data_IF_204376694386
#
_entry.id   IF_204376694386
#
_cell.length_a   1.000
_cell.length_b   1.000
_cell.length_c   1.000
_cell.angle_alpha   90.00
_cell.angle_beta   90.00
_cell.angle_gamma   90.00
#
_symmetry.space_group_name_H-M   'P 1'
#
loop_
_entity.id
_entity.type
_entity.pdbx_description
1 polymer ?
#
# COMPACT_ATOMS: atom_id res chain seq x y z
N UNK A 1 17.31 4.40 23.02
CA UNK A 1 18.46 4.14 23.30
C UNK A 1 19.30 4.38 21.63
N UNK A 2 18.17 3.67 20.73
CA UNK A 2 18.44 3.94 19.20
C UNK A 2 18.25 5.05 18.37
N UNK A 3 17.19 6.01 18.84
CA UNK A 3 16.80 6.96 18.07
C UNK A 3 18.16 8.18 18.76
N UNK A 4 19.22 7.79 19.35
CA UNK A 4 20.14 8.81 19.55
C UNK A 4 21.18 8.64 18.71
N UNK A 5 21.73 7.33 17.94
CA UNK A 5 22.25 6.79 17.21
C UNK A 5 21.99 6.79 15.95
N UNK A 6 21.10 7.00 15.64
CA UNK A 6 20.27 6.86 14.39
C UNK A 6 20.12 8.60 13.76
N UNK A 7 20.87 9.68 14.50
CA UNK A 7 20.93 10.50 14.41
C UNK A 7 22.54 10.30 13.97
N UNK A 8 23.21 9.75 14.20
CA UNK A 8 24.90 10.21 13.88
C UNK A 8 25.51 9.27 12.92
N UNK A 9 24.84 8.90 11.80
CA UNK A 9 25.54 8.54 10.59
C UNK A 9 25.21 9.66 9.85
N UNK A 10 25.91 9.62 8.72
CA UNK A 10 25.80 10.99 7.52
C UNK A 10 24.71 11.30 7.42
N UNK A 11 23.95 11.94 7.59
CA UNK A 11 22.93 12.47 7.26
C UNK A 11 22.59 11.89 5.81
N UNK A 12 21.60 11.54 5.57
CA UNK A 12 20.82 10.78 4.32
C UNK A 12 20.35 12.21 3.80
N UNK A 13 19.95 13.39 5.02
CA UNK A 13 19.48 14.05 4.30
C UNK A 13 20.51 15.32 3.36
N UNK A 14 21.48 14.79 2.99
CA UNK A 14 22.40 15.63 1.73
C UNK A 14 22.01 14.24 0.47
N UNK A 15 21.87 13.39 0.37
CA UNK A 15 21.33 12.29 -0.57
C UNK A 15 19.86 12.31 -1.42
N UNK A 16 19.19 12.86 -0.49
CA UNK A 16 17.92 12.78 -0.48
C UNK A 16 16.95 14.38 -0.67
N UNK A 17 16.79 15.23 -2.00
CA UNK A 17 16.54 16.74 -2.03
C UNK A 17 15.18 16.76 -1.56
N UNK A 18 14.54 17.50 -1.25
CA UNK A 18 13.48 17.67 -1.17
C UNK A 18 12.51 17.50 -2.29
N UNK A 19 11.78 16.25 -2.37
CA UNK A 19 11.25 15.57 -3.15
C UNK A 19 9.70 16.02 -3.31
N UNK A 20 9.74 17.30 -3.45
CA UNK A 20 8.29 17.77 -3.59
C UNK A 20 7.83 17.51 -4.68
N UNK A 21 6.86 17.49 -5.72
CA UNK A 21 7.13 17.21 -7.35
C UNK A 21 5.45 18.17 -7.55
N UNK A 22 5.51 18.31 -9.16
CA UNK A 22 3.99 18.91 -9.58
C UNK A 22 3.94 18.08 -10.82
N UNK A 23 2.90 17.54 -11.22
CA UNK A 23 2.65 16.87 -12.08
C UNK A 23 2.41 17.93 -13.82
N UNK A 24 3.45 18.37 -14.14
CA UNK A 24 3.74 19.19 -14.58
C UNK A 24 3.51 18.91 -16.51
N UNK A 25 3.45 17.62 -16.61
CA UNK A 25 3.00 17.06 -17.93
C UNK A 25 1.59 16.87 -18.43
N UNK A 26 0.94 17.24 -17.44
CA UNK A 26 -0.76 17.46 -17.97
C UNK A 26 -1.15 18.80 -17.62
N UNK A 27 -1.98 19.36 -18.80
CA UNK A 27 -3.16 20.43 -18.81
C UNK A 27 -3.91 20.19 -18.70
N UNK A 28 -4.76 20.83 -18.28
CA UNK A 28 -6.26 21.05 -17.79
C UNK A 28 -7.21 22.14 -18.70
N UNK A 29 -8.39 22.11 -18.81
CA UNK A 29 -9.15 23.20 -19.31
C UNK A 29 -10.88 22.47 -19.13
N UNK A 30 -11.07 24.06 -18.60
CA UNK A 30 -12.71 23.32 -18.26
C UNK A 30 -13.97 24.22 -19.07
N UNK A 31 -14.69 23.54 -19.18
CA UNK A 31 -15.83 24.24 -20.55
C UNK A 31 -16.61 24.20 -20.06
N UNK A 32 -17.46 25.33 -19.82
CA UNK A 32 -19.30 25.46 -19.04
C UNK A 32 -19.51 26.12 -20.47
N UNK A 33 -20.55 25.18 -20.51
CA UNK A 33 -21.68 25.24 -21.92
C UNK A 33 -22.87 24.58 -21.64
N UNK A 34 -23.80 25.23 -22.01
CA UNK A 34 -25.71 24.64 -22.09
C UNK A 34 -25.15 23.44 -22.31
N UNK A 35 -26.35 22.48 -21.52
CA UNK A 35 -26.29 21.18 -21.76
C UNK A 35 -27.45 21.39 -23.05
N UNK A 36 -27.12 20.28 -24.09
CA UNK A 36 -27.91 20.05 -25.05
C UNK A 36 -27.00 18.69 -25.98
N UNK A 37 -28.30 18.22 -26.82
CA UNK A 37 -28.10 16.68 -27.37
C UNK A 37 -26.83 16.89 -28.27
N UNK A 38 -26.07 16.25 -27.77
CA UNK A 38 -24.25 16.28 -28.51
C UNK A 38 -23.32 17.37 -28.18
N UNK A 39 -23.53 17.74 -26.93
CA UNK A 39 -22.89 18.94 -26.33
C UNK A 39 -21.16 18.81 -25.54
N UNK A 40 -21.45 17.29 -24.98
CA UNK A 40 -20.06 16.35 -24.79
C UNK A 40 -19.56 16.21 -26.37
N UNK A 41 -19.71 15.80 -27.09
CA UNK A 41 -19.70 14.72 -28.09
C UNK A 41 -18.81 16.00 -28.99
N UNK A 42 -19.51 17.20 -29.28
CA UNK A 42 -18.66 18.63 -30.29
C UNK A 42 -17.61 19.19 -29.45
N UNK A 43 -17.56 18.90 -27.97
CA UNK A 43 -16.41 19.19 -27.02
C UNK A 43 -15.01 18.48 -27.25
N UNK A 44 -15.53 16.80 -27.11
CA UNK A 44 -14.43 16.17 -27.75
C UNK A 44 -13.90 16.18 -29.06
N UNK A 45 -15.03 16.98 -30.06
CA UNK A 45 -14.91 16.79 -31.38
C UNK A 45 -13.37 17.81 -31.53
N UNK A 46 -13.32 19.16 -30.89
CA UNK A 46 -12.44 20.47 -30.81
C UNK A 46 -11.02 19.40 -30.59
N UNK A 47 -11.08 18.38 -29.46
CA UNK A 47 -9.81 17.71 -29.41
C UNK A 47 -9.21 16.90 -30.29
N UNK A 48 -10.30 16.10 -31.19
CA UNK A 48 -10.35 14.92 -31.84
C UNK A 48 -9.74 15.59 -33.11
N UNK A 49 -10.51 16.76 -33.89
CA UNK A 49 -10.07 18.12 -34.96
C UNK A 49 -8.57 18.41 -34.70
N UNK A 50 -7.93 18.31 -33.84
CA UNK A 50 -6.78 19.38 -33.01
C UNK A 50 -5.45 17.53 -33.43
N UNK A 51 -6.37 16.88 -32.79
CA UNK A 51 -5.67 15.53 -32.61
C UNK A 51 -4.58 15.65 -31.31
N UNK A 52 -5.23 15.63 -30.31
CA UNK A 52 -5.06 15.74 -28.75
C UNK A 52 -5.82 14.75 -28.24
N UNK A 53 -4.67 13.58 -27.81
CA UNK A 53 -5.72 12.89 -26.93
C UNK A 53 -5.65 13.33 -25.37
N UNK A 54 -7.12 12.39 -24.84
CA UNK A 54 -7.63 13.03 -23.33
C UNK A 54 -7.09 12.21 -22.66
N UNK A 55 -6.72 12.21 -21.24
CA UNK A 55 -6.39 11.65 -20.12
C UNK A 55 -6.99 11.18 -19.17
N UNK A 56 -8.08 12.62 -18.90
CA UNK A 56 -9.45 12.28 -18.18
C UNK A 56 -10.55 13.29 -18.96
N UNK A 57 -11.70 12.78 -18.15
CA UNK A 57 -12.84 13.54 -18.71
C UNK A 57 -14.03 13.75 -17.51
N UNK A 58 -14.05 14.85 -16.72
CA UNK A 58 -15.17 15.06 -15.60
C UNK A 58 -16.09 15.96 -16.52
N UNK A 59 -17.49 15.99 -16.07
CA UNK A 59 -18.48 16.26 -16.66
C UNK A 59 -19.15 16.45 -15.02
N UNK A 60 -19.68 17.36 -14.60
CA UNK A 60 -20.20 18.34 -13.76
C UNK A 60 -21.89 18.71 -14.19
N UNK A 61 -22.53 18.01 -13.59
CA UNK A 61 -24.26 18.47 -14.10
C UNK A 61 -24.47 20.40 -12.84
N UNK A 62 -24.53 21.46 -13.63
CA UNK A 62 -25.29 22.79 -12.56
C UNK A 62 -26.27 22.59 -12.57
N UNK A 63 -26.93 23.26 -11.49
CA UNK A 63 -28.42 23.48 -11.37
C UNK A 63 -29.31 23.95 -12.28
N UNK A 64 -30.25 23.65 -12.66
CA UNK A 64 -31.36 23.89 -13.60
C UNK A 64 -31.58 25.26 -13.58
N UNK A 65 -31.46 26.23 -14.18
CA UNK A 65 -31.84 27.60 -14.52
C UNK A 65 -32.60 28.12 -15.34
N UNK A 66 -33.64 28.73 -15.44
CA UNK A 66 -35.03 29.55 -16.32
C UNK A 66 -34.17 29.26 -17.59
N UNK A 67 -32.77 29.50 -17.91
CA UNK A 67 -32.15 29.63 -19.41
C UNK A 67 -32.29 28.31 -19.66
N UNK A 68 -31.65 26.84 -19.29
CA UNK A 68 -31.95 25.84 -19.35
C UNK A 68 -30.86 25.32 -18.13
N UNK A 69 -30.27 24.09 -18.45
CA UNK A 69 -28.99 23.48 -17.67
C UNK A 69 -27.69 23.83 -17.98
N UNK A 70 -26.59 24.15 -17.49
CA UNK A 70 -25.62 24.17 -17.72
C UNK A 70 -24.49 22.91 -17.29
N UNK A 71 -23.27 22.55 -18.38
CA UNK A 71 -22.89 21.25 -17.49
C UNK A 71 -21.37 21.77 -17.76
N UNK A 72 -20.77 21.59 -17.00
CA UNK A 72 -19.17 21.53 -16.30
C UNK A 72 -18.31 20.48 -17.32
N UNK A 73 -17.82 20.89 -18.07
CA UNK A 73 -16.64 19.33 -18.83
C UNK A 73 -15.29 19.93 -18.57
N UNK A 74 -14.52 18.84 -17.45
CA UNK A 74 -12.93 19.08 -17.42
C UNK A 74 -12.03 18.48 -17.74
N UNK A 75 -11.49 18.73 -18.82
CA UNK A 75 -10.63 18.10 -19.79
C UNK A 75 -9.17 17.90 -19.32
N UNK A 76 -8.33 16.82 -19.32
CA UNK A 76 -7.30 16.61 -18.76
C UNK A 76 -6.63 15.69 -19.99
N UNK A 77 -5.23 16.27 -20.56
CA UNK A 77 -4.90 16.04 -21.63
C UNK A 77 -3.07 16.53 -21.13
N UNK A 78 -2.32 14.94 -22.29
CA UNK A 78 -0.50 15.68 -21.78
C UNK A 78 -0.53 16.84 -22.69
N UNK A 79 0.66 17.64 -21.91
CA UNK A 79 1.15 18.95 -22.13
C UNK A 79 1.69 18.95 -23.99
N UNK A 80 0.75 20.07 -24.24
CA UNK A 80 1.45 20.04 -26.00
C UNK A 80 2.13 21.39 -26.22
N UNK A 81 2.79 21.67 -27.34
CA UNK A 81 3.33 22.43 -27.62
C UNK A 81 2.39 23.81 -27.72
N UNK A 82 3.32 25.34 -27.06
CA UNK A 82 2.00 26.20 -27.02
C UNK A 82 1.14 26.78 -28.11
N UNK A 83 1.87 26.66 -29.67
CA UNK A 83 1.55 27.06 -30.68
C UNK A 83 -0.24 26.37 -30.67
N UNK A 84 -0.05 24.65 -30.69
CA UNK A 84 -0.88 23.35 -30.95
C UNK A 84 -2.16 23.97 -29.65
N UNK A 85 -1.58 24.54 -28.29
CA UNK A 85 -2.67 24.74 -27.36
C UNK A 85 -3.30 25.99 -27.79
N UNK A 86 -2.53 27.14 -27.71
CA UNK A 86 -3.50 28.14 -28.76
C UNK A 86 -4.52 28.23 -29.50
N UNK A 87 -4.27 27.63 -30.53
CA UNK A 87 -5.12 26.57 -31.98
C UNK A 87 -6.04 25.99 -31.28
N UNK A 88 -6.16 25.16 -30.14
CA UNK A 88 -6.79 24.59 -29.74
C UNK A 88 -7.85 25.71 -28.58
N UNK A 89 -7.55 26.49 -27.83
CA UNK A 89 -8.02 27.40 -26.58
C UNK A 89 -8.55 28.24 -27.61
N UNK A 90 -8.41 28.54 -28.90
CA UNK A 90 -9.49 29.44 -29.91
C UNK A 90 -10.45 29.01 -30.43
N UNK A 91 -10.56 27.93 -30.98
CA UNK A 91 -11.37 26.89 -31.05
C UNK A 91 -12.43 26.91 -30.39
N UNK A 92 -12.05 26.62 -28.98
CA UNK A 92 -13.23 26.08 -28.01
C UNK A 92 -13.94 27.57 -27.20
N UNK A 93 -12.87 28.63 -27.57
CA UNK A 93 -13.51 30.23 -26.71
C UNK A 93 -14.62 30.87 -27.72
N UNK A 94 -14.03 30.44 -29.04
CA UNK A 94 -15.44 30.60 -30.20
C UNK A 94 -16.36 29.93 -30.30
N UNK A 95 -16.80 28.37 -29.54
CA UNK A 95 -17.47 27.98 -29.61
C UNK A 95 -18.28 27.47 -28.27
N UNK A 96 -17.61 27.87 -26.85
CA UNK A 96 -18.13 27.62 -26.02
C UNK A 96 -18.54 29.06 -25.04
N UNK A 97 -19.31 28.90 -24.14
CA UNK A 97 -19.78 30.17 -23.38
C UNK A 97 -18.50 30.58 -22.87
N UNK A 98 -17.91 29.65 -22.09
CA UNK A 98 -16.73 30.24 -20.96
C UNK A 98 -15.46 28.64 -21.17
N UNK A 99 -14.63 29.20 -21.16
CA UNK A 99 -13.37 28.48 -20.99
C UNK A 99 -12.34 28.95 -20.26
N UNK A 100 -12.49 28.34 -19.18
CA UNK A 100 -11.46 28.15 -18.19
C UNK A 100 -9.98 27.16 -18.66
N UNK A 101 -8.90 27.92 -18.13
CA UNK A 101 -7.54 27.20 -18.34
C UNK A 101 -7.29 27.35 -17.01
N UNK A 102 -6.82 26.04 -16.68
CA UNK A 102 -6.93 26.20 -15.17
C UNK A 102 -5.18 26.80 -14.49
N UNK A 103 -4.92 27.89 -13.62
CA UNK A 103 -4.07 28.55 -13.17
C UNK A 103 -3.27 27.64 -12.14
N UNK A 104 -1.90 27.88 -12.22
CA UNK A 104 -1.63 26.92 -11.40
C UNK A 104 -1.44 27.35 -9.85
N UNK A 105 -2.13 28.27 -9.76
CA UNK A 105 -3.06 28.63 -8.12
C UNK A 105 -4.12 27.64 -7.52
N UNK A 106 -4.45 26.78 -8.87
CA UNK A 106 -5.69 25.74 -8.20
C UNK A 106 -5.59 24.62 -8.28
N UNK A 107 -4.22 24.56 -8.28
CA UNK A 107 -3.30 22.87 -8.51
C UNK A 107 -3.41 22.53 -7.12
N UNK A 108 -4.22 21.36 -6.46
CA UNK A 108 -4.30 20.89 -5.39
C UNK A 108 -2.75 20.68 -4.97
N UNK A 109 -3.04 20.97 -3.16
CA UNK A 109 -1.62 20.50 -3.37
C UNK A 109 -2.04 18.97 -2.22
N UNK A 110 -1.22 18.47 -2.40
CA UNK A 110 -1.98 16.96 -1.57
C UNK A 110 -0.24 16.19 -0.81
N UNK A 111 -0.73 15.33 0.19
CA UNK A 111 0.70 14.54 0.38
C UNK A 111 1.70 13.84 -0.35
N UNK A 112 2.53 13.74 0.06
CA UNK A 112 3.67 13.46 -0.65
C UNK A 112 3.53 11.59 -0.53
N UNK A 113 3.81 11.33 -1.83
CA UNK A 113 4.30 9.49 -2.22
C UNK A 113 5.13 9.64 -3.32
N UNK A 114 5.51 8.19 -3.33
CA UNK A 114 7.02 7.82 -4.12
C UNK A 114 5.88 7.61 -5.63
N UNK A 115 6.64 7.75 -6.97
CA UNK A 115 6.01 7.75 -8.06
C UNK A 115 6.44 6.39 -8.60
N UNK A 116 8.03 6.21 -8.63
CA UNK A 116 8.83 5.20 -9.23
C UNK A 116 9.90 4.45 -8.35
N UNK A 117 10.42 3.64 -9.17
CA UNK A 117 11.46 3.22 -8.18
C UNK A 117 12.67 3.62 -7.51
N UNK A 118 12.94 4.74 -8.46
CA UNK A 118 13.83 5.84 -7.54
C UNK A 118 13.24 7.07 -6.34
N UNK A 119 11.86 7.00 -6.38
CA UNK A 119 11.32 7.36 -5.17
C UNK A 119 10.81 5.99 -3.65
N UNK A 120 10.99 5.43 -3.97
CA UNK A 120 10.79 3.93 -3.23
C UNK A 120 12.31 3.51 -2.52
N UNK A 121 13.02 4.15 -3.06
CA UNK A 121 14.70 4.40 -2.45
C UNK A 121 14.33 5.19 -1.14
N UNK A 122 13.87 5.78 -0.88
CA UNK A 122 13.63 6.78 0.41
C UNK A 122 12.67 5.94 0.84
N UNK A 123 11.90 5.12 1.23
CA UNK A 123 11.07 4.71 1.97
C UNK A 123 12.06 4.01 3.56
N UNK A 124 11.04 4.27 4.15
CA UNK A 124 12.03 3.98 5.66
C UNK A 124 13.02 4.89 6.11
N UNK A 125 13.39 5.83 5.08
CA UNK A 125 14.28 7.13 5.71
C UNK A 125 13.90 8.63 6.10
N UNK A 126 12.65 8.79 5.33
CA UNK A 126 11.80 10.01 5.64
C UNK A 126 10.79 10.41 6.54
N UNK A 127 10.42 9.17 6.99
CA UNK A 127 9.38 9.26 8.22
C UNK A 127 9.66 8.35 9.62
N UNK A 128 9.47 8.67 10.79
CA UNK A 128 10.07 8.34 11.45
C UNK A 128 9.95 7.20 11.85
N UNK A 129 11.00 5.87 12.27
CA UNK A 129 10.26 5.02 12.34
C UNK A 129 10.42 4.58 13.86
N UNK A 130 9.15 4.30 14.55
CA UNK A 130 8.80 3.69 15.98
C UNK A 130 9.82 2.30 16.09
N UNK A 131 9.88 2.53 17.32
CA UNK A 131 9.91 1.30 18.61
C UNK A 131 8.95 1.55 19.46
N UNK A 132 8.44 -0.59 19.15
CA UNK A 132 7.85 -0.33 20.15
C UNK A 132 7.98 -0.21 21.41
N UNK A 133 7.61 -0.34 22.75
CA UNK A 133 8.18 -0.15 23.71
C UNK A 133 7.67 -0.54 25.33
N UNK A 134 7.60 -1.69 25.06
CA UNK A 134 6.51 -2.64 26.00
C UNK A 134 7.62 -2.90 26.96
N UNK A 135 8.22 -2.09 27.68
CA UNK A 135 9.08 -2.35 28.88
C UNK A 135 9.22 -3.67 29.51
N UNK A 136 7.55 -4.08 29.87
CA UNK A 136 7.64 -5.48 30.54
C UNK A 136 8.31 -6.64 29.72
N UNK A 137 7.86 -6.48 28.33
CA UNK A 137 8.56 -7.58 27.48
C UNK A 137 10.10 -8.24 27.33
N UNK A 138 10.90 -9.47 27.60
CA UNK A 138 11.83 -9.69 27.21
C UNK A 138 12.74 -9.46 26.59
N UNK A 139 12.51 -9.12 25.72
CA UNK A 139 12.90 -8.73 24.49
C UNK A 139 13.11 -6.95 24.41
N UNK A 140 12.88 -6.64 25.55
CA UNK A 140 13.90 -4.99 26.05
C UNK A 140 14.58 -4.84 26.92
N UNK A 141 14.24 -5.91 28.33
CA UNK A 141 15.63 -6.69 29.06
C UNK A 141 16.71 -7.38 29.09
N UNK A 142 16.62 -7.98 27.57
CA UNK A 142 18.18 -8.48 27.31
C UNK A 142 18.88 -8.25 26.19
N UNK A 143 20.15 -7.78 26.92
CA UNK A 143 21.20 -6.85 26.19
C UNK A 143 21.68 -7.19 25.10
N UNK A 144 21.76 -8.63 25.00
CA UNK A 144 22.36 -9.46 24.09
C UNK A 144 21.72 -9.36 22.78
N UNK A 145 20.21 -9.77 23.03
CA UNK A 145 18.79 -9.73 22.03
C UNK A 145 19.03 -8.26 21.15
N UNK A 146 18.87 -6.84 22.33
CA UNK A 146 18.94 -5.81 21.60
C UNK A 146 20.38 -5.61 21.20
N UNK A 147 21.50 -5.79 21.45
CA UNK A 147 22.18 -5.64 20.70
C UNK A 147 22.33 -6.58 19.06
N UNK A 148 21.54 -7.39 18.98
CA UNK A 148 21.02 -8.42 17.80
C UNK A 148 20.20 -7.57 16.95
N UNK A 149 19.41 -7.14 17.35
CA UNK A 149 18.16 -6.71 16.81
C UNK A 149 19.12 -5.27 16.23
N UNK A 150 19.80 -4.77 16.79
CA UNK A 150 20.38 -3.19 16.47
C UNK A 150 21.54 -3.73 15.05
N UNK A 151 22.30 -4.65 15.07
CA UNK A 151 23.36 -5.32 14.19
C UNK A 151 22.31 -5.32 12.87
N UNK A 152 21.06 -6.20 13.36
CA UNK A 152 19.90 -6.47 12.24
C UNK A 152 19.54 -5.26 11.18
N UNK A 153 18.92 -4.30 12.25
CA UNK A 153 18.51 -3.06 11.58
C UNK A 153 19.59 -2.36 10.82
N UNK A 154 20.84 -2.14 11.53
CA UNK A 154 21.80 -1.57 10.55
C UNK A 154 22.39 -1.83 9.17
N UNK A 155 22.31 -3.36 9.24
CA UNK A 155 22.24 -4.15 7.82
C UNK A 155 21.13 -3.59 7.19
N UNK A 156 19.45 -4.20 7.86
CA UNK A 156 18.29 -3.97 6.83
C UNK A 156 18.45 -2.45 6.30
N UNK A 157 18.91 -1.07 7.35
CA UNK A 157 18.78 0.46 6.93
C UNK A 157 19.50 0.78 5.82
N UNK A 158 20.36 -0.46 5.33
CA UNK A 158 21.17 -0.31 3.98
C UNK A 158 20.73 -0.42 2.28
N UNK A 159 19.59 -1.37 2.61
CA UNK A 159 19.20 -1.56 1.78
C UNK A 159 18.17 -0.73 0.62
N UNK A 160 18.25 -0.85 -0.15
CA UNK A 160 18.00 0.15 -1.26
C UNK A 160 17.09 -0.47 -2.31
N UNK A 161 15.76 0.22 -2.61
CA UNK A 161 14.70 -1.00 -3.93
C UNK A 161 15.80 -0.59 -5.35
N UNK A 162 15.68 -2.32 -5.61
CA UNK A 162 16.57 -2.60 -7.11
C UNK A 162 17.88 -3.35 -6.62
N UNK A 163 18.29 -3.21 -5.43
CA UNK A 163 19.79 -3.70 -4.95
C UNK A 163 19.46 -5.09 -4.42
N UNK A 164 20.17 -6.26 -4.01
CA UNK A 164 20.10 -7.85 -3.43
C UNK A 164 19.19 -7.30 -2.14
N UNK A 165 18.80 -7.52 -1.60
CA UNK A 165 18.47 -7.62 -0.24
C UNK A 165 19.29 -8.67 0.71
N UNK A 166 19.99 -7.76 1.55
CA UNK A 166 21.35 -8.36 2.92
C UNK A 166 20.69 -9.40 3.33
N UNK A 167 22.39 -10.29 3.03
CA UNK A 167 21.97 -11.55 3.90
C UNK A 167 22.30 -11.39 5.52
N UNK A 168 21.63 -12.22 6.76
CA UNK A 168 21.54 -11.99 7.58
C UNK A 168 22.24 -13.70 8.16
N UNK A 169 23.44 -13.54 8.98
CA UNK A 169 23.55 -15.02 9.18
C UNK A 169 23.02 -15.07 10.54
N UNK A 170 21.67 -15.62 10.38
CA UNK A 170 21.05 -16.40 11.89
C UNK A 170 21.94 -17.27 12.99
N UNK A 171 21.82 -16.91 13.80
CA UNK A 171 22.38 -17.80 15.28
C UNK A 171 21.70 -18.86 15.39
N UNK A 172 22.30 -20.27 15.82
CA UNK A 172 21.79 -21.48 16.28
C UNK A 172 20.57 -21.19 16.99
N UNK A 173 20.59 -20.45 17.95
CA UNK A 173 19.37 -20.09 18.65
C UNK A 173 18.38 -19.74 18.16
N UNK A 174 18.74 -18.55 17.14
CA UNK A 174 17.62 -17.92 16.29
C UNK A 174 17.29 -18.79 15.46
N UNK A 175 17.44 -19.66 14.61
CA UNK A 175 17.25 -21.03 13.96
C UNK A 175 16.90 -22.21 14.38
N UNK A 176 16.93 -22.15 15.76
CA UNK A 176 16.24 -22.89 16.55
C UNK A 176 14.54 -22.39 17.29
N UNK A 177 14.85 -21.27 17.52
CA UNK A 177 13.51 -20.76 17.39
C UNK A 177 12.30 -20.29 16.21
N UNK A 178 13.19 -20.31 15.52
CA UNK A 178 12.39 -20.02 14.46
C UNK A 178 11.81 -21.73 13.85
N UNK A 179 12.60 -22.84 14.06
CA UNK A 179 12.05 -24.11 14.21
C UNK A 179 10.89 -24.69 14.73
N UNK A 180 11.45 -24.27 15.77
CA UNK A 180 10.09 -24.52 17.00
C UNK A 180 8.49 -24.11 16.63
N UNK A 181 8.94 -22.65 16.65
CA UNK A 181 7.15 -21.51 16.00
C UNK A 181 7.19 -22.54 14.86
N UNK A 182 7.61 -22.00 13.97
CA UNK A 182 7.03 -22.91 12.35
C UNK A 182 6.52 -23.95 12.48
N UNK A 183 6.84 -25.02 13.42
CA UNK A 183 7.00 -26.45 13.50
C UNK A 183 4.87 -26.93 14.37
N UNK A 184 4.80 -25.59 15.58
CA UNK A 184 3.27 -25.74 15.70
C UNK A 184 2.51 -24.60 14.87
N UNK A 185 3.05 -23.53 14.18
CA UNK A 185 2.09 -22.60 13.43
C UNK A 185 1.75 -23.68 12.44
N UNK A 186 2.50 -24.43 11.69
CA UNK A 186 1.99 -25.36 10.74
C UNK A 186 1.66 -26.07 10.95
N UNK A 187 1.04 -26.76 11.74
CA UNK A 187 0.06 -27.92 12.24
C UNK A 187 -1.53 -26.86 12.64
N UNK A 188 -1.33 -25.29 12.80
CA UNK A 188 -2.62 -24.31 13.81
C UNK A 188 -3.11 -24.35 12.46
N UNK A 189 -2.04 -23.49 11.27
CA UNK A 189 -2.27 -22.98 10.46
C UNK A 189 -3.15 -23.68 9.04
N UNK A 190 -2.84 -25.12 9.46
CA UNK A 190 -4.04 -26.18 8.32
C UNK A 190 -5.08 -25.90 8.93
N UNK A 191 -5.75 -26.09 10.20
CA UNK A 191 -6.92 -26.02 10.47
C UNK A 191 -7.42 -25.42 10.26
N UNK A 192 -6.94 -24.14 10.62
CA UNK A 192 -7.94 -22.86 10.11
C UNK A 192 -7.76 -21.92 8.87
N UNK A 193 -6.35 -22.28 8.43
CA UNK A 193 -6.48 -20.96 6.82
C UNK A 193 -6.94 -21.81 5.89
N UNK A 194 -7.25 -21.05 4.86
CA UNK A 194 -8.10 -21.13 3.38
C UNK A 194 -7.30 -22.20 2.63
N UNK A 195 -7.59 -23.15 1.82
CA UNK A 195 -6.92 -23.86 0.96
C UNK A 195 -6.15 -23.16 -0.01
N UNK A 196 -6.29 -22.04 -0.55
CA UNK A 196 -5.81 -21.09 -1.19
C UNK A 196 -3.96 -20.45 -0.56
N UNK A 197 -4.39 -20.26 0.33
CA UNK A 197 -3.16 -19.87 1.40
C UNK A 197 -2.37 -20.82 1.66
N UNK A 198 -2.97 -22.43 1.87
CA UNK A 198 -2.28 -23.45 2.21
C UNK A 198 -1.61 -24.05 1.05
N UNK A 199 -1.91 -23.92 -0.07
CA UNK A 199 -1.43 -24.47 -1.34
C UNK A 199 -0.34 -23.26 -1.89
N UNK A 200 -0.39 -21.93 -1.45
CA UNK A 200 0.61 -20.96 -1.60
C UNK A 200 2.03 -21.62 -0.73
N UNK A 201 1.64 -21.46 0.43
CA UNK A 201 2.55 -21.87 1.51
C UNK A 201 3.28 -22.89 1.28
N UNK A 202 2.35 -24.07 0.88
CA UNK A 202 3.09 -25.79 0.64
C UNK A 202 4.39 -25.44 -0.80
N UNK A 203 3.97 -24.85 -1.65
CA UNK A 203 5.15 -24.32 -2.71
C UNK A 203 6.03 -23.11 -2.40
N UNK A 204 6.07 -22.58 -1.80
CA UNK A 204 6.99 -21.50 -0.68
C UNK A 204 7.88 -22.45 -0.25
N UNK A 205 7.27 -23.83 1.30
CA UNK A 205 8.27 -24.63 2.15
C UNK A 205 8.92 -25.02 0.54
N UNK A 206 8.23 -25.79 -0.25
CA UNK A 206 9.24 -26.44 -1.00
C UNK A 206 10.33 -25.80 -1.66
N UNK A 207 9.70 -24.36 -2.07
CA UNK A 207 10.74 -23.95 -2.58
C UNK A 207 12.17 -23.70 -1.91
N UNK A 208 11.75 -23.01 -0.91
CA UNK A 208 12.85 -22.01 0.30
C UNK A 208 12.88 -22.60 1.27
N UNK A 209 12.32 -24.55 1.58
CA UNK A 209 12.80 -24.88 2.83
C UNK A 209 12.76 -24.43 4.31
N UNK A 210 11.58 -23.92 4.75
CA UNK A 210 10.70 -22.94 6.00
C UNK A 210 11.04 -23.92 6.88
N UNK A 211 10.93 -25.47 6.48
CA UNK A 211 10.75 -26.58 7.66
C UNK A 211 12.28 -26.32 8.24
N UNK A 212 13.65 -26.12 7.53
CA UNK A 212 15.24 -26.27 8.03
C UNK A 212 16.02 -25.09 8.42
N UNK A 213 15.26 -24.58 7.89
CA UNK A 213 16.21 -23.23 8.24
C UNK A 213 15.31 -22.15 8.23
N UNK A 214 15.53 -20.64 8.76
CA UNK A 214 15.12 -19.42 8.83
C UNK A 214 15.30 -18.66 6.66
N UNK A 215 14.38 -18.63 5.82
CA UNK A 215 14.57 -18.16 4.71
C UNK A 215 15.04 -16.58 4.60
N UNK A 216 16.07 -16.76 3.80
CA UNK A 216 16.65 -15.05 3.73
C UNK A 216 15.66 -14.51 2.82
N UNK A 217 15.81 -13.22 3.08
CA UNK A 217 14.44 -12.61 2.26
C UNK A 217 14.71 -12.19 0.91
N UNK A 218 16.20 -12.25 0.58
CA UNK A 218 16.78 -12.34 -0.74
C UNK A 218 16.01 -13.41 -1.83
N UNK A 219 15.79 -14.43 -1.50
CA UNK A 219 15.51 -15.39 -2.04
C UNK A 219 13.62 -15.47 -2.03
N UNK A 220 13.27 -14.81 -0.89
CA UNK A 220 11.85 -14.48 -0.70
C UNK A 220 11.61 -13.35 -1.73
N UNK A 221 12.50 -12.69 -1.80
CA UNK A 221 12.19 -11.36 -3.04
C UNK A 221 12.11 -11.74 -4.24
N UNK A 222 13.10 -12.75 -4.59
CA UNK A 222 13.43 -13.31 -5.94
C UNK A 222 11.87 -14.29 -6.39
N UNK A 223 11.62 -15.32 -5.30
CA UNK A 223 10.48 -16.05 -5.45
C UNK A 223 8.99 -15.28 -5.82
N UNK A 224 8.28 -14.18 -4.95
CA UNK A 224 7.74 -13.14 -4.84
C UNK A 224 7.24 -12.29 -6.26
N UNK A 225 8.97 -12.30 -6.82
CA UNK A 225 9.06 -11.19 -8.08
C UNK A 225 8.44 -12.42 -9.23
N UNK A 226 9.06 -13.57 -9.15
CA UNK A 226 8.41 -14.75 -10.21
C UNK A 226 6.92 -14.62 -9.76
N UNK A 227 6.41 -15.14 -9.07
CA UNK A 227 5.00 -15.45 -9.07
C UNK A 227 3.80 -14.05 -9.07
N UNK A 228 4.22 -13.18 -8.30
CA UNK A 228 3.39 -11.84 -8.51
C UNK A 228 3.66 -10.36 -8.74
N UNK A 229 5.13 -10.76 -8.98
CA UNK A 229 5.91 -9.16 -9.55
C UNK A 229 6.13 -8.49 -7.97
N UNK A 230 5.85 -8.88 -6.65
CA UNK A 230 6.25 -8.53 -5.32
C UNK A 230 7.49 -8.62 -5.07
N UNK A 231 7.75 -7.44 -4.50
CA UNK A 231 9.48 -7.15 -4.37
C UNK A 231 9.53 -6.87 -2.48
N UNK A 232 10.57 -7.00 -1.94
CA UNK A 232 10.95 -6.95 -0.59
C UNK A 232 11.64 -5.56 -0.30
N UNK A 233 11.34 -4.59 0.73
CA UNK A 233 12.38 -3.73 1.12
C UNK A 233 12.92 -4.33 2.84
N UNK A 234 13.91 -4.63 2.58
CA UNK A 234 14.41 -4.62 4.02
C UNK A 234 14.16 -3.56 4.57
N UNK A 235 13.90 -3.77 6.01
CA UNK A 235 13.20 -2.38 7.10
C UNK A 235 13.94 -2.43 8.76
N UNK A 236 14.30 -1.49 9.16
CA UNK A 236 15.10 -1.64 10.49
C UNK A 236 14.26 -1.49 11.52
N UNK A 237 12.89 -1.20 11.24
CA UNK A 237 11.82 -0.89 12.73
C UNK A 237 10.54 -0.83 11.28
N UNK A 238 9.34 -0.46 12.72
CA UNK A 238 7.99 -0.10 12.58
C UNK A 238 7.99 0.93 11.33
N UNK A 239 7.91 1.17 10.03
CA UNK A 239 8.08 2.30 8.99
C UNK A 239 6.19 3.08 9.52
N UNK A 240 6.21 4.35 9.27
CA UNK A 240 4.87 5.03 9.10
C UNK A 240 3.74 4.43 8.48
N UNK A 241 2.54 4.49 8.58
CA UNK A 241 1.65 4.20 7.81
C UNK A 241 1.36 4.72 6.42
N UNK A 242 1.95 5.58 6.30
CA UNK A 242 2.17 6.36 4.59
C UNK A 242 3.52 5.82 4.13
N UNK A 243 4.39 5.45 4.57
CA UNK A 243 5.29 5.05 3.83
C UNK A 243 5.25 3.54 3.70
N UNK A 244 4.51 2.83 4.39
CA UNK A 244 4.29 0.99 4.45
C UNK A 244 2.96 1.19 3.12
N UNK A 245 2.18 1.72 3.77
CA UNK A 245 0.93 1.43 2.87
C UNK A 245 0.85 2.46 1.19
N UNK A 246 1.99 3.38 0.70
CA UNK A 246 2.86 3.87 -0.17
C UNK A 246 3.07 2.55 -0.99
N UNK A 247 3.79 1.67 -0.09
CA UNK A 247 5.08 1.28 -0.52
C UNK A 247 3.94 -0.27 -1.33
N UNK A 248 3.06 -0.41 -0.66
CA UNK A 248 2.32 -1.45 -1.70
C UNK A 248 1.83 -0.85 -2.83
N UNK A 249 1.29 0.26 -3.19
CA UNK A 249 1.17 0.77 -4.28
C UNK A 249 1.95 0.23 -5.58
N UNK A 250 2.96 -0.45 -5.21
CA UNK A 250 4.64 0.03 -6.02
C UNK A 250 4.54 -1.72 -6.21
N UNK A 251 3.87 -2.40 -5.46
CA UNK A 251 3.82 -4.40 -4.88
C UNK A 251 5.65 -4.44 -4.03
N UNK A 252 5.76 -3.32 -3.32
CA UNK A 252 6.90 -3.49 -2.13
C UNK A 252 6.74 -3.82 -0.82
N UNK A 253 6.75 -4.89 -0.44
CA UNK A 253 6.05 -5.16 1.39
C UNK A 253 7.57 -5.12 1.62
N UNK A 254 7.27 -4.45 3.11
CA UNK A 254 8.24 -3.57 3.76
C UNK A 254 8.51 -4.67 4.70
N UNK A 255 9.76 -5.42 5.05
CA UNK A 255 9.60 -6.58 5.85
C UNK A 255 10.88 -6.49 6.83
N UNK A 256 10.30 -6.60 8.15
CA UNK A 256 11.79 -7.26 9.54
C UNK A 256 12.60 -8.43 9.05
N UNK A 257 13.86 -8.25 9.25
CA UNK A 257 14.76 -9.25 9.32
C UNK A 257 14.60 -10.06 10.53
N UNK A 258 14.87 -9.39 11.76
CA UNK A 258 14.82 -10.51 12.94
C UNK A 258 14.12 -11.41 13.32
N UNK A 259 14.13 -12.10 14.63
CA UNK A 259 13.31 -13.41 14.94
C UNK A 259 12.97 -12.26 16.57
N UNK A 260 11.59 -12.88 16.40
CA UNK A 260 11.25 -12.70 18.28
C UNK A 260 12.08 -13.20 19.16
N UNK A 261 12.13 -13.11 20.49
CA UNK A 261 12.88 -13.58 21.79
C UNK A 261 12.51 -15.11 22.30
N UNK A 262 13.48 -15.21 21.77
CA UNK A 262 13.27 -17.01 22.35
C UNK A 262 12.43 -17.47 23.48
N UNK A 263 12.64 -16.87 24.84
CA UNK A 263 12.08 -16.85 25.82
C UNK A 263 10.36 -16.76 25.98
N UNK A 264 9.56 -16.01 24.45
CA UNK A 264 8.40 -15.99 24.47
C UNK A 264 8.12 -16.42 22.44
N UNK A 265 8.02 -17.51 22.59
CA UNK A 265 7.93 -17.77 21.38
C UNK A 265 6.82 -18.13 20.58
N UNK A 266 5.48 -17.60 21.51
CA UNK A 266 3.62 -17.40 21.11
C UNK A 266 3.38 -16.54 20.95
N UNK A 267 4.29 -15.14 21.08
CA UNK A 267 4.09 -14.39 21.04
C UNK A 267 5.22 -13.13 20.85
N UNK A 268 4.90 -12.20 20.00
CA UNK A 268 5.69 -10.93 19.58
C UNK A 268 4.86 -9.38 19.83
N UNK A 269 4.90 -8.63 20.36
CA UNK A 269 4.22 -7.43 19.64
C UNK A 269 4.65 -7.12 18.47
N UNK A 270 5.99 -7.11 18.19
CA UNK A 270 6.37 -6.19 16.96
C UNK A 270 6.21 -7.54 15.96
N UNK A 271 6.28 -7.27 14.43
CA UNK A 271 6.45 -7.91 13.28
C UNK A 271 7.25 -8.54 13.36
N UNK A 272 8.18 -9.46 13.56
CA UNK A 272 9.24 -10.44 13.62
C UNK A 272 9.42 -11.19 12.23
N UNK A 273 10.43 -11.50 11.56
CA UNK A 273 10.50 -12.52 10.55
C UNK A 273 9.66 -14.06 10.61
N UNK A 274 9.43 -14.38 11.44
CA UNK A 274 8.27 -15.40 11.49
C UNK A 274 6.86 -14.74 10.95
N UNK A 275 6.41 -13.29 11.58
CA UNK A 275 5.32 -12.45 10.97
C UNK A 275 5.48 -12.45 9.60
N UNK A 276 6.54 -11.94 9.06
CA UNK A 276 6.56 -11.77 7.43
C UNK A 276 6.75 -13.17 6.82
N UNK A 277 7.18 -13.95 7.66
CA UNK A 277 7.22 -15.15 6.30
C UNK A 277 6.34 -15.79 6.80
N UNK A 278 5.86 -16.22 7.65
CA UNK A 278 4.39 -17.42 7.25
C UNK A 278 3.43 -16.83 7.50
N UNK A 279 3.21 -15.34 7.53
CA UNK A 279 1.94 -14.48 7.63
C UNK A 279 1.88 -13.77 6.28
N UNK A 280 2.59 -13.25 5.50
CA UNK A 280 2.52 -12.52 4.16
C UNK A 280 2.99 -13.12 3.16
N UNK A 281 4.23 -13.51 3.13
CA UNK A 281 4.58 -14.40 2.29
C UNK A 281 3.85 -15.37 1.67
N UNK A 282 3.02 -15.88 2.11
CA UNK A 282 2.25 -16.86 1.28
C UNK A 282 1.02 -15.99 0.25
N UNK A 283 0.64 -14.73 1.11
CA UNK A 283 -0.60 -14.22 0.67
C UNK A 283 0.11 -13.36 -0.59
N UNK A 284 0.97 -12.95 -0.89
CA UNK A 284 1.71 -11.61 -1.59
C UNK A 284 2.14 -12.79 -3.07
N UNK A 285 2.22 -14.23 -2.54
CA UNK A 285 2.29 -15.35 -3.91
C UNK A 285 1.08 -15.51 -4.22
N UNK A 286 -0.07 -14.70 -4.21
CA UNK A 286 -1.17 -15.10 -4.49
C UNK A 286 -1.51 -13.79 -5.27
N UNK A 287 -2.01 -13.86 -6.70
CA UNK A 287 -2.41 -12.84 -7.66
C UNK A 287 -3.49 -11.80 -7.23
N UNK A 288 -4.52 -12.24 -6.56
CA UNK A 288 -5.53 -11.72 -6.39
C UNK A 288 -5.51 -10.93 -4.70
N UNK A 289 -4.22 -11.46 -3.89
CA UNK A 289 -4.18 -10.51 -2.60
C UNK A 289 -2.80 -9.63 -2.78
N UNK A 290 -2.33 -9.78 -4.21
CA UNK A 290 -1.06 -8.80 -4.68
C UNK A 290 -2.35 -7.84 -5.52
N UNK A 291 -3.06 -8.08 -5.81
CA UNK A 291 -3.72 -7.17 -6.61
C UNK A 291 -4.46 -6.25 -5.42
N UNK A 292 -5.12 -7.05 -4.49
CA UNK A 292 -5.87 -5.84 -3.60
C UNK A 292 -5.08 -5.34 -2.72
N UNK A 293 -3.46 -5.60 -2.33
CA UNK A 293 -2.49 -4.90 -1.69
C UNK A 293 -2.38 -4.02 -2.12
N UNK A 294 -2.09 -4.10 -3.57
CA UNK A 294 -1.60 -3.49 -4.44
C UNK A 294 -2.55 -2.11 -4.50
N UNK A 295 -3.73 -2.29 -4.80
CA UNK A 295 -4.96 -1.33 -4.60
C UNK A 295 -4.88 -0.74 -3.40
N UNK A 296 -5.08 -0.99 -2.22
CA UNK A 296 -4.88 -0.28 -1.15
C UNK A 296 -3.76 0.46 -1.07
N UNK A 297 -2.18 0.48 -1.52
CA UNK A 297 -0.97 1.27 -1.27
C UNK A 297 -1.43 2.04 -2.66
N UNK A 298 -2.16 2.14 -3.83
CA UNK A 298 -2.62 3.24 -4.64
C UNK A 298 -3.75 4.07 -3.93
N UNK A 299 -4.42 3.23 -3.28
CA UNK A 299 -5.25 4.11 -2.80
C UNK A 299 -4.60 5.12 -1.77
N UNK A 300 -3.80 4.74 -0.81
CA UNK A 300 -3.10 5.89 0.23
C UNK A 300 -2.14 6.39 -0.16
N UNK A 301 -1.50 6.54 -1.37
CA UNK A 301 -0.73 7.53 -2.14
C UNK A 301 -1.12 8.76 -2.30
N UNK A 302 -0.85 10.01 -1.23
CA UNK A 302 -1.78 10.86 -1.28
C UNK A 302 -2.73 11.24 -0.81
N UNK A 303 -3.63 9.97 -0.21
CA UNK A 303 -4.37 10.25 0.67
C UNK A 303 -4.16 11.29 2.01
N UNK A 304 -4.99 11.95 2.49
CA UNK A 304 -5.30 12.49 3.82
C UNK A 304 -5.05 12.04 4.55
N UNK A 305 -4.41 12.55 6.14
CA UNK A 305 -4.77 11.44 7.30
C UNK A 305 -5.76 11.35 7.64
N UNK A 306 -6.69 11.33 7.68
CA UNK A 306 -8.25 10.59 7.97
C UNK A 306 -8.28 9.55 7.11
N UNK A 307 -8.19 9.48 5.81
CA UNK A 307 -8.60 8.53 4.66
C UNK A 307 -6.94 7.50 4.61
N UNK A 308 -5.95 7.94 5.05
CA UNK A 308 -4.86 7.33 5.34
C UNK A 308 -5.31 6.04 6.16
N UNK A 309 -5.86 6.56 7.10
CA UNK A 309 -6.18 5.38 8.85
C UNK A 309 -7.07 5.10 8.27
N UNK A 310 -8.00 5.34 7.49
CA UNK A 310 -9.30 4.33 7.19
C UNK A 310 -8.79 3.40 6.05
N UNK A 311 -7.80 3.84 5.30
CA UNK A 311 -7.06 2.80 4.43
C UNK A 311 -5.88 1.78 5.60
N UNK A 312 -5.66 2.37 6.54
CA UNK A 312 -4.90 1.35 7.34
C UNK A 312 -5.99 0.37 7.82
N UNK A 313 -7.05 0.77 8.90
CA UNK A 313 -8.21 -0.26 9.26
C UNK A 313 -9.14 -1.00 7.99
N UNK A 314 -8.86 -0.88 6.99
CA UNK A 314 -9.00 -1.77 5.77
C UNK A 314 -8.04 -2.72 5.92
N UNK A 315 -6.77 -2.45 5.39
CA UNK A 315 -5.08 -3.35 5.41
C UNK A 315 -5.83 -4.38 6.89
N UNK A 316 -5.76 -3.90 8.01
CA UNK A 316 -5.97 -4.56 8.96
C UNK A 316 -6.44 -5.52 9.08
N UNK A 317 -8.26 -5.21 8.44
CA UNK A 317 -9.50 -6.15 8.26
C UNK A 317 -9.51 -6.90 7.15
N UNK A 318 -8.50 -6.87 5.90
CA UNK A 318 -7.95 -7.76 5.24
C UNK A 318 -7.05 -8.20 5.44
N UNK A 319 -5.76 -7.96 5.40
CA UNK A 319 -4.33 -8.42 4.69
C UNK A 319 -3.82 -8.95 5.90
N UNK A 320 -4.31 -8.28 7.29
CA UNK A 320 -3.47 -8.73 8.88
C UNK A 320 -4.29 -9.72 9.27
N UNK A 321 -6.08 -9.42 9.56
CA UNK A 321 -7.06 -10.47 9.81
C UNK A 321 -7.85 -11.16 9.34
N UNK A 322 -7.67 -10.70 7.67
CA UNK A 322 -9.07 -11.06 7.04
C UNK A 322 -9.38 -12.22 6.79
N UNK A 323 -10.49 -12.83 6.64
CA UNK A 323 -11.16 -14.53 6.49
C UNK A 323 -11.78 -14.25 4.98
N UNK A 324 -12.18 -14.97 4.60
CA UNK A 324 -12.85 -15.90 3.11
C UNK A 324 -14.27 -16.60 3.74
N UNK A 325 -15.04 -16.71 2.84
CA UNK A 325 -15.82 -18.14 2.91
C UNK A 325 -15.14 -18.94 1.84
N UNK A 326 -14.93 -20.62 2.08
CA UNK A 326 -14.89 -21.54 1.33
C UNK A 326 -15.39 -22.79 1.42
N UNK A 327 -15.95 -23.07 0.58
CA UNK A 327 -17.26 -24.35 0.81
C UNK A 327 -17.81 -24.25 1.92
N UNK A 328 -19.04 -23.42 2.20
CA UNK A 328 -19.85 -22.94 3.63
C UNK A 328 -19.14 -22.65 4.94
N UNK A 329 -17.86 -23.09 5.06
CA UNK A 329 -16.87 -22.34 6.25
C UNK A 329 -16.15 -21.61 6.05
N UNK A 330 -16.18 -20.71 7.41
CA UNK A 330 -14.98 -19.09 7.50
C UNK A 330 -13.64 -19.67 7.35
N UNK A 331 -12.53 -18.99 6.65
CA UNK A 331 -11.20 -19.57 6.68
C UNK A 331 -10.29 -18.10 6.55
N UNK A 332 -9.23 -18.27 7.50
CA UNK A 332 -8.45 -17.15 7.63
C UNK A 332 -7.67 -17.47 6.32
N UNK A 333 -7.34 -15.78 6.12
CA UNK A 333 -6.03 -15.62 5.03
C UNK A 333 -5.19 -14.63 5.91
N UNK A 334 -5.71 -13.72 6.71
CA UNK A 334 -4.65 -12.40 7.02
C UNK A 334 -3.30 -13.45 7.61
N UNK A 335 -2.19 -12.28 7.37
CA UNK A 335 -1.05 -12.82 8.15
C UNK A 335 -0.65 -12.74 9.78
N UNK A 336 -1.56 -12.16 10.82
CA UNK A 336 -1.83 -11.96 12.03
C UNK A 336 -2.26 -13.65 12.37
N UNK A 337 -2.99 -13.82 11.69
CA UNK A 337 -3.94 -14.84 11.70
C UNK A 337 -3.28 -16.43 11.98
N UNK A 338 -2.60 -16.28 10.26
CA UNK A 338 -1.50 -17.69 10.35
C UNK A 338 -0.39 -17.40 11.12
N UNK A 339 0.42 -16.43 11.97
CA UNK A 339 1.76 -16.00 12.55
C UNK A 339 1.41 -16.34 13.92
N UNK A 340 0.32 -15.77 14.70
CA UNK A 340 0.11 -15.68 16.00
C UNK A 340 -0.52 -16.87 16.24
N UNK A 341 0.02 -18.14 17.65
CA UNK A 341 -0.87 -19.43 17.39
C UNK A 341 -1.74 -18.64 18.66
N UNK A 342 -2.04 -17.95 19.40
CA UNK A 342 -2.77 -17.56 19.73
C UNK A 342 -4.02 -16.88 18.77
N UNK A 343 -3.79 -16.56 18.09
CA UNK A 343 -5.01 -15.69 17.09
C UNK A 343 -5.69 -17.29 16.34
N UNK A 344 -4.36 -18.32 15.88
CA UNK A 344 -4.87 -19.98 15.70
C UNK A 344 -5.64 -20.25 16.54
N UNK A 345 -5.83 -20.36 17.28
CA UNK A 345 -6.34 -21.23 18.44
C UNK A 345 -7.77 -20.17 18.86
N UNK A 346 -7.85 -19.32 18.51
CA UNK A 346 -9.13 -18.12 19.19
C UNK A 346 -10.28 -18.28 17.58
N UNK A 347 -9.17 -18.07 16.12
CA UNK A 347 -9.96 -17.78 15.01
C UNK A 347 -11.67 -18.77 15.54
N UNK A 348 -11.08 -20.00 15.37
CA UNK A 348 -12.53 -20.81 15.09
C UNK A 348 -13.53 -20.81 15.99
N UNK A 349 -13.05 -20.02 17.69
CA UNK A 349 -14.40 -19.58 18.70
C UNK A 349 -14.95 -18.14 18.53
N UNK A 350 -14.40 -17.29 17.45
CA UNK A 350 -14.41 -16.03 17.91
C UNK A 350 -15.54 -16.00 16.32
N UNK A 351 -16.18 -14.30 16.61
CA UNK A 351 -17.20 -13.97 15.51
C UNK A 351 -16.33 -13.59 14.40
N UNK A 352 -17.62 -13.66 13.60
CA UNK A 352 -17.27 -13.37 11.76
C UNK A 352 -18.41 -12.43 11.34
N UNK A 353 -17.84 -11.27 10.81
CA UNK A 353 -19.20 -10.37 10.41
C UNK A 353 -18.66 -10.04 8.90
N UNK A 354 -19.58 -10.11 7.42
CA UNK A 354 -19.08 -10.58 6.67
C UNK A 354 -18.75 -8.77 6.31
N UNK A 355 -17.42 -8.38 5.60
CA UNK A 355 -16.86 -7.03 4.91
C UNK A 355 -18.01 -5.79 4.37
N UNK A 356 -17.67 -4.68 4.74
CA UNK A 356 -18.05 -3.51 4.35
C UNK A 356 -17.40 -2.50 4.79
N UNK A 357 -16.33 -2.07 3.54
CA UNK A 357 -15.73 -1.00 4.13
C UNK A 357 -15.58 0.31 4.23
N UNK A 358 -17.40 0.56 3.83
CA UNK A 358 -17.84 2.11 4.04
C UNK A 358 -17.99 2.09 6.18
N UNK A 359 -18.43 0.98 6.70
CA UNK A 359 -18.68 0.56 7.93
C UNK A 359 -17.16 0.40 9.01
N UNK A 360 -16.40 -0.43 8.38
CA UNK A 360 -15.21 -1.20 9.32
C UNK A 360 -14.38 0.00 8.70
N UNK A 361 -13.75 0.96 8.06
CA UNK A 361 -12.99 1.69 7.73
C UNK A 361 -12.51 2.55 8.91
N UNK A 362 -13.62 2.81 9.58
CA UNK A 362 -13.74 3.66 10.98
C UNK A 362 -13.97 2.72 12.05
N UNK A 363 -14.12 1.58 12.83
CA UNK A 363 -13.78 0.84 13.39
C UNK A 363 -12.85 0.23 14.07
N UNK A 364 -12.94 0.21 15.30
CA UNK A 364 -11.85 0.30 15.92
C UNK A 364 -11.33 -0.95 16.68
N UNK A 365 -10.25 -1.41 16.62
CA UNK A 365 -9.66 -2.96 16.53
C UNK A 365 -8.50 -2.62 17.69
N UNK A 366 -8.15 -4.09 18.53
CA UNK A 366 -7.09 -4.26 19.59
C UNK A 366 -6.24 -4.43 18.84
N UNK A 367 -5.03 -3.98 19.14
CA UNK A 367 -3.57 -4.46 18.70
C UNK A 367 -2.59 -5.18 19.45
N UNK A 368 -2.96 -5.97 20.96
CA UNK A 368 -2.25 -6.37 21.83
C UNK A 368 -2.97 -7.49 22.53
N UNK A 369 -4.24 -8.05 21.60
CA UNK A 369 -5.00 -9.18 21.66
C UNK A 369 -5.60 -10.08 20.97
N UNK A 370 -5.93 -11.22 21.32
CA UNK A 370 -6.36 -11.49 19.49
C UNK A 370 -8.01 -10.77 19.15
N UNK A 371 -8.39 -11.00 18.21
CA UNK A 371 -9.13 -10.24 17.68
C UNK A 371 -10.92 -10.79 17.95
N UNK A 372 -11.30 -10.58 18.46
CA UNK A 372 -13.30 -10.91 18.76
C UNK A 372 -13.99 -10.68 17.88
N UNK A 373 -13.59 -10.44 16.26
CA UNK A 373 -13.95 -10.67 15.37
C UNK A 373 -13.29 -10.56 14.33
N UNK A 374 -13.74 -11.48 13.18
CA UNK A 374 -13.11 -11.39 12.13
C UNK A 374 -13.69 -11.15 10.85
N UNK A 375 -13.22 -9.89 9.69
CA UNK A 375 -13.99 -9.96 8.73
C UNK A 375 -14.09 -10.85 7.57
N UNK A 376 -14.84 -10.82 7.12
CA UNK A 376 -14.91 -12.64 5.92
C UNK A 376 -15.41 -11.62 4.46
N UNK A 377 -14.59 -12.15 3.29
CA UNK A 377 -15.41 -11.76 2.35
C UNK A 377 -15.93 -13.21 1.25
N UNK A 378 -16.98 -13.43 0.86
CA UNK A 378 -17.51 -14.14 -0.12
C UNK A 378 -15.73 -15.01 -1.38
N UNK A 379 -15.33 -13.69 -1.55
CA UNK A 379 -13.79 -14.03 -2.40
C UNK A 379 -12.94 -12.96 -2.24
N UNK A 380 -12.10 -13.05 -3.00
CA UNK A 380 -10.90 -11.67 -3.09
C UNK A 380 -11.26 -10.77 -4.09
N UNK A 381 -12.18 -11.39 -5.35
CA UNK A 381 -12.85 -10.41 -5.76
C UNK A 381 -13.71 -9.40 -5.58
N UNK A 382 -14.70 -9.87 -4.61
CA UNK A 382 -15.76 -9.48 -3.44
C UNK A 382 -15.18 -8.15 -2.98
N UNK A 383 -14.08 -8.28 -2.13
CA UNK A 383 -13.16 -7.75 -1.27
C UNK A 383 -12.72 -6.80 -2.40
N UNK A 384 -11.78 -6.85 -3.53
CA UNK A 384 -11.51 -5.92 -4.46
C UNK A 384 -12.56 -4.54 -5.18
N UNK A 385 -13.55 -5.37 -5.28
CA UNK A 385 -15.00 -4.34 -5.84
C UNK A 385 -15.19 -3.39 -4.79
N UNK A 386 -15.30 -4.27 -3.67
CA UNK A 386 -16.68 -3.37 -2.42
C UNK A 386 -14.86 -2.04 -2.27
N UNK A 387 -13.47 -2.56 -2.26
CA UNK A 387 -12.57 -1.78 -2.07
C UNK A 387 -12.78 -0.77 -3.28
N UNK A 388 -12.76 -0.68 -4.28
CA UNK A 388 -12.41 0.16 -5.48
C UNK A 388 -14.30 0.96 -5.20
N UNK A 389 -14.99 0.30 -5.17
CA UNK A 389 -16.18 1.15 -4.77
C UNK A 389 -15.86 2.25 -3.47
N UNK A 390 -15.36 1.59 -2.27
CA UNK A 390 -14.97 2.74 -1.07
C UNK A 390 -14.21 3.66 -1.65
N UNK A 391 -13.04 3.50 -2.54
CA UNK A 391 -11.99 4.24 -2.83
C UNK A 391 -12.28 4.98 -4.24
N UNK A 392 -13.51 5.09 -4.26
CA UNK A 392 -14.37 6.50 -4.92
C UNK A 392 -14.88 7.43 -3.88
N UNK A 393 -14.90 7.17 -2.58
CA UNK A 393 -15.81 7.85 -1.60
C UNK A 393 -14.60 8.60 -0.93
N UNK A 394 -13.23 8.16 -1.19
CA UNK A 394 -12.15 9.03 -0.53
C UNK A 394 -11.52 10.16 -1.18
N UNK A 395 -11.80 11.82 -0.02
CA UNK A 395 -11.23 12.95 -0.23
C UNK A 395 -10.10 13.19 -1.32
N UNK A 396 -10.12 12.28 -2.06
CA UNK A 396 -8.92 12.61 -3.21
C UNK A 396 -9.58 13.69 -4.66
N UNK A 397 -8.53 14.64 -4.53
CA UNK A 397 -8.74 15.65 -6.03
C UNK A 397 -7.95 14.82 -6.95
N UNK A 398 -7.47 13.85 -7.42
CA UNK A 398 -7.17 13.07 -8.67
C UNK A 398 -7.31 11.97 -8.53
N UNK A 399 -7.10 11.03 -9.23
CA UNK A 399 -7.06 9.47 -9.69
C UNK A 399 -5.69 9.19 -9.65
N UNK A 400 -5.52 7.80 -9.32
CA UNK A 400 -4.17 7.18 -9.87
C UNK A 400 -4.14 5.55 -10.56
N UNK A 401 -3.66 5.53 -11.39
CA UNK A 401 -3.14 4.24 -11.94
C UNK A 401 -1.69 3.62 -11.60
N UNK A 402 -1.55 2.29 -11.83
CA UNK A 402 0.61 2.21 -12.06
C UNK A 402 0.43 1.86 -13.30
N UNK A 403 1.21 2.34 -13.89
CA UNK A 403 1.17 1.61 -15.38
C UNK A 403 2.87 0.99 -15.42
N UNK A 404 2.44 -0.18 -15.48
CA UNK A 404 2.62 -1.51 -15.60
C UNK A 404 4.57 -1.20 -16.78
N UNK A 405 4.51 -0.67 -18.14
CA UNK A 405 5.38 -0.64 -18.99
C UNK A 405 6.26 0.31 -18.14
N UNK A 406 5.69 1.34 -17.35
CA UNK A 406 6.88 2.72 -17.08
C UNK A 406 7.35 2.30 -15.94
N UNK A 407 6.88 1.41 -15.32
CA UNK A 407 6.43 0.89 -13.84
C UNK A 407 6.44 2.20 -12.93
N UNK A 408 5.53 2.99 -13.03
CA UNK A 408 5.44 4.60 -12.64
C UNK A 408 3.82 4.70 -12.14
N UNK A 409 3.55 4.81 -10.88
CA UNK A 409 2.56 5.53 -10.63
C UNK A 409 2.17 6.88 -11.55
N UNK A 410 0.85 7.00 -12.01
CA UNK A 410 0.40 8.34 -12.70
C UNK A 410 -1.06 8.51 -12.41
N UNK A 411 -0.89 9.68 -12.13
CA UNK A 411 -1.84 10.62 -11.65
C UNK A 411 -2.98 11.40 -12.93
N UNK A 412 -4.23 11.05 -12.57
CA UNK A 412 -4.80 11.71 -13.48
C UNK A 412 -5.32 12.93 -13.93
N UNK A 413 -4.97 13.81 -12.89
CA UNK A 413 -5.21 14.95 -12.98
C UNK A 413 -3.58 15.63 -12.69
N UNK A 414 -3.52 17.40 -12.72
CA UNK A 414 -2.42 17.94 -12.20
C UNK A 414 -2.48 18.21 -10.44
N UNK A 415 -1.74 17.88 -10.21
CA UNK A 415 -1.10 18.04 -8.18
C UNK A 415 0.00 18.28 -8.36
N UNK A 416 0.10 18.85 -6.99
CA UNK A 416 1.50 19.30 -6.62
C UNK A 416 1.73 19.20 -5.17
N UNK A 417 2.78 18.48 -4.77
CA UNK A 417 2.91 17.29 -3.63
C UNK A 417 3.70 18.04 -2.38
N UNK A 418 3.61 17.75 -1.35
CA UNK A 418 4.56 18.48 0.38
C UNK A 418 4.37 16.64 0.86
N UNK A 419 5.82 17.23 1.40
CA UNK A 419 6.48 16.19 2.13
C UNK A 419 6.36 16.34 3.95
N UNK A 420 6.50 17.38 3.74
CA UNK A 420 6.23 18.62 5.28
C UNK A 420 4.85 18.78 5.62
N UNK A 421 4.05 18.68 7.15
CA UNK A 421 2.89 19.93 7.06
C UNK A 421 3.16 21.00 6.86
N UNK A 422 3.71 21.45 5.87
CA UNK A 422 4.30 22.96 6.06
C UNK A 422 3.77 23.20 3.61
#
# INVERSE_FOLDING_TARGET
>A
MLNKIFRSFPCFSTIFPKRNFAIDYLQDVEIITRDYYGSLRNILKSFSNHKINLSDIETLKLNRTAKGQKIVVKLTFEKIDDYKFNELLFDLQQRYDEVVIDNDSQIPLVPWYPRNDEDLKTIGLIMEVKEENNQDHPQFKDQEYRKRREEIAKISQQHLIGEPVPYISYTEQEEATWKKIYSILRERVEKVMSQRYLKNLMKIENALGFKYKIPQLRDIDAYLKAETGFRIKATHGILSQREFLNALGHRVFCCTQYIRHHSTPEYTPEPDIVHELVGHVPLFADKEVADLSQEIGILSCGAESKDLSRLGTLYWFTLEFGACKENGLIKGYGAGIASSIGECDNFPKANYEKFDPFIHADRPYPIQTVQPVYMYTESFEEAMQELIIFGKSLQKPFGLYYDFIEKELKATKRIKTHLNNQ
#
